data_IF_704723313418
#
_entry.id   IF_704723313418
#
_cell.length_a   1.000
_cell.length_b   1.000
_cell.length_c   1.000
_cell.angle_alpha   90.00
_cell.angle_beta   90.00
_cell.angle_gamma   90.00
#
_symmetry.space_group_name_H-M   'P 1'
#
loop_
_entity.id
_entity.type
_entity.pdbx_description
1 polymer ?
#
# COMPACT_ATOMS: atom_id res chain seq x y z
N UNK A 1 -2.26 -4.57 -17.32
CA UNK A 1 -0.99 -4.97 -16.94
C UNK A 1 -1.08 -5.84 -15.20
N UNK A 2 -0.37 -6.70 -14.95
CA UNK A 2 -0.53 -7.81 -13.48
C UNK A 2 -0.07 -6.46 -12.39
N UNK A 3 -0.69 -6.42 -11.51
CA UNK A 3 -0.64 -5.31 -10.65
C UNK A 3 0.69 -5.62 -9.61
N UNK A 4 1.70 -4.88 -9.56
CA UNK A 4 2.69 -5.02 -8.79
C UNK A 4 2.53 -4.75 -7.23
N UNK A 5 2.87 -5.60 -6.46
CA UNK A 5 2.93 -5.78 -4.73
C UNK A 5 4.07 -5.14 -4.42
N UNK A 6 4.27 -4.86 -3.12
CA UNK A 6 5.53 -4.60 -2.38
C UNK A 6 4.91 -4.60 -0.72
N UNK A 7 5.79 -5.35 -0.22
CA UNK A 7 5.63 -4.79 1.42
C UNK A 7 6.62 -4.33 2.21
N UNK A 8 6.40 -3.47 3.02
CA UNK A 8 7.04 -2.35 3.64
C UNK A 8 6.42 -2.84 5.41
N UNK A 9 8.16 -2.39 5.68
CA UNK A 9 8.17 -2.36 7.15
C UNK A 9 7.91 -1.46 8.07
N UNK A 10 8.58 -0.73 7.51
CA UNK A 10 8.84 0.93 8.02
C UNK A 10 7.42 2.14 6.73
N UNK A 11 7.58 2.79 7.28
CA UNK A 11 6.56 4.16 6.09
C UNK A 11 6.86 4.87 5.69
N UNK A 12 8.81 5.28 5.77
CA UNK A 12 10.18 5.59 5.30
C UNK A 12 9.76 5.08 3.61
N UNK A 13 9.99 3.51 4.09
CA UNK A 13 10.48 2.77 2.68
C UNK A 13 9.27 2.81 1.42
N UNK A 14 8.27 2.69 2.29
CA UNK A 14 6.52 3.07 1.42
C UNK A 14 6.65 4.91 0.64
N UNK A 15 7.09 5.12 1.16
CA UNK A 15 7.21 6.87 1.03
C UNK A 15 7.86 7.20 0.10
N UNK A 16 9.17 6.28 0.18
CA UNK A 16 10.30 6.60 -0.96
C UNK A 16 9.74 5.59 -2.27
N UNK A 17 9.26 4.93 -2.05
CA UNK A 17 8.63 4.07 -3.58
C UNK A 17 7.55 4.72 -3.82
N UNK A 18 6.81 5.42 -2.87
CA UNK A 18 5.19 6.30 -3.80
C UNK A 18 6.19 7.25 -4.36
N UNK A 19 7.14 7.97 -3.99
CA UNK A 19 7.65 9.15 -4.81
C UNK A 19 8.54 8.60 -6.18
N UNK A 20 9.38 7.57 -5.44
CA UNK A 20 9.67 6.65 -7.12
C UNK A 20 8.82 6.25 -8.35
N UNK A 21 7.47 6.03 -7.41
CA UNK A 21 6.37 5.55 -8.69
C UNK A 21 5.80 6.80 -9.15
N UNK A 22 5.58 7.57 -8.41
CA UNK A 22 5.02 9.37 -9.21
C UNK A 22 6.30 9.62 -10.00
N UNK A 23 7.14 9.78 -9.81
CA UNK A 23 8.44 10.33 -10.78
C UNK A 23 8.38 9.41 -11.58
N UNK A 24 7.89 8.37 -11.79
CA UNK A 24 8.01 7.40 -13.06
C UNK A 24 6.72 7.50 -14.15
N UNK A 25 6.03 8.72 -13.32
CA UNK A 25 4.46 8.95 -13.65
C UNK A 25 3.36 8.07 -13.62
N UNK A 26 3.52 7.35 -12.73
CA UNK A 26 2.57 6.31 -12.21
C UNK A 26 1.33 7.28 -11.67
N UNK A 27 0.21 7.25 -11.97
CA UNK A 27 -0.88 8.06 -11.28
C UNK A 27 -1.06 7.51 -10.06
N UNK A 28 -1.59 8.47 -9.30
CA UNK A 28 -1.86 8.59 -7.82
C UNK A 28 -3.15 7.43 -7.51
N UNK A 29 -3.90 7.49 -8.48
CA UNK A 29 -5.10 6.75 -8.83
C UNK A 29 -4.89 5.10 -8.90
N UNK A 30 -3.65 4.53 -9.77
CA UNK A 30 -3.22 3.43 -9.06
C UNK A 30 -2.33 3.00 -7.95
N UNK A 31 -1.98 3.72 -7.06
CA UNK A 31 -1.57 3.70 -5.78
C UNK A 31 -2.47 3.21 -4.43
N UNK A 32 -2.79 2.01 -4.23
CA UNK A 32 -3.15 1.56 -3.11
C UNK A 32 -2.32 1.00 -2.07
N UNK A 33 -2.26 1.30 -0.37
CA UNK A 33 -1.90 0.94 0.58
C UNK A 33 -3.19 0.47 1.29
N UNK A 34 -2.40 -0.58 1.84
CA UNK A 34 -2.71 -1.31 2.80
C UNK A 34 -1.86 -2.36 3.67
N UNK A 35 -2.76 -1.75 5.08
CA UNK A 35 -2.23 -1.53 6.25
C UNK A 35 -3.28 -1.92 7.75
N UNK A 36 -2.83 -3.25 8.22
CA UNK A 36 -3.97 -3.16 9.56
C UNK A 36 -3.74 -2.10 10.88
N UNK A 37 -3.24 -1.66 10.93
CA UNK A 37 -2.84 -0.54 11.95
C UNK A 37 -3.02 0.71 11.26
N UNK A 38 -3.79 1.58 11.69
CA UNK A 38 -4.69 2.84 11.11
C UNK A 38 -3.55 3.84 11.91
N UNK A 39 -2.83 3.79 12.76
CA UNK A 39 -1.94 4.83 13.18
C UNK A 39 -0.48 4.85 12.23
N UNK A 40 -0.18 4.18 11.85
CA UNK A 40 0.89 4.07 11.21
C UNK A 40 0.81 4.48 9.72
N UNK A 41 -0.48 4.42 9.11
CA UNK A 41 -0.61 5.26 7.99
C UNK A 41 -0.86 6.80 8.11
N UNK A 42 -1.45 7.06 9.43
CA UNK A 42 -1.85 8.82 9.16
C UNK A 42 -0.72 9.37 9.62
N UNK A 43 0.31 9.46 10.11
CA UNK A 43 1.45 9.74 10.44
C UNK A 43 3.04 9.84 9.89
N UNK A 44 3.10 9.58 8.65
CA UNK A 44 4.56 9.53 8.06
C UNK A 44 5.33 10.60 8.31
N UNK A 45 5.65 10.85 9.54
CA UNK A 45 6.72 11.38 9.99
C UNK A 45 7.86 11.13 9.07
N UNK A 46 8.19 11.70 7.83
CA UNK A 46 9.27 11.18 6.87
C UNK A 46 10.34 12.02 7.95
N UNK A 47 11.65 11.49 8.01
CA UNK A 47 13.01 11.97 8.87
C UNK A 47 12.64 14.03 8.58
N UNK A 48 13.05 14.34 9.63
CA UNK A 48 13.26 15.44 10.57
C UNK A 48 13.83 16.66 9.27
N UNK A 49 13.76 16.32 7.97
CA UNK A 49 14.46 17.26 6.87
C UNK A 49 13.00 17.35 5.80
N UNK A 50 12.24 16.23 5.81
CA UNK A 50 11.64 15.93 4.69
C UNK A 50 9.88 16.94 5.12
N UNK A 51 8.93 17.76 4.33
CA UNK A 51 8.08 18.14 4.35
C UNK A 51 6.90 17.05 4.63
N UNK A 52 6.19 17.05 5.98
CA UNK A 52 5.38 15.91 6.29
C UNK A 52 4.38 15.86 5.09
N UNK A 53 4.26 14.83 4.38
CA UNK A 53 3.51 14.66 3.07
C UNK A 53 2.93 13.34 3.55
N UNK A 54 0.97 14.17 3.45
CA UNK A 54 0.06 12.83 3.88
C UNK A 54 -0.01 12.06 2.57
N UNK A 55 0.41 10.96 3.24
CA UNK A 55 0.33 9.40 2.41
C UNK A 55 -1.20 9.62 1.68
N UNK A 56 -1.83 9.78 2.37
CA UNK A 56 -3.25 9.85 1.84
C UNK A 56 -3.43 11.43 0.67
N UNK A 57 -2.35 12.47 0.27
CA UNK A 57 -2.20 12.84 -0.72
C UNK A 57 -1.50 12.27 -1.77
N UNK A 58 -1.11 11.16 -1.49
CA UNK A 58 -0.33 10.47 -2.79
C UNK A 58 -0.61 9.23 -3.36
N UNK A 59 -1.65 8.72 -2.45
CA UNK A 59 -2.21 7.46 -2.69
C UNK A 59 -3.72 7.63 -3.16
N UNK A 60 -4.53 6.75 -3.99
CA UNK A 60 -5.97 7.06 -3.78
C UNK A 60 -6.74 6.35 -3.09
N UNK A 61 -6.11 5.14 -2.67
CA UNK A 61 -6.86 4.25 -1.44
C UNK A 61 -6.09 3.87 -0.31
N UNK A 62 -6.82 3.72 0.83
CA UNK A 62 -5.97 3.56 2.23
C UNK A 62 -7.01 2.24 2.63
N UNK A 63 -6.92 1.13 2.80
CA UNK A 63 -7.19 -0.30 2.54
C UNK A 63 -7.09 -1.07 4.84
N UNK A 64 -7.87 -0.65 5.39
CA UNK A 64 -7.49 -1.19 6.83
C UNK A 64 -8.76 -1.98 7.17
N UNK A 65 -9.34 -2.96 6.47
CA UNK A 65 -10.06 -3.77 6.27
C UNK A 65 -9.83 -5.23 7.23
N UNK A 66 -10.31 -5.48 7.88
CA UNK A 66 -10.07 -7.44 8.41
C UNK A 66 -9.92 -8.08 7.04
N UNK A 67 -9.25 -9.37 6.87
CA UNK A 67 -8.89 -9.86 6.34
C UNK A 67 -9.91 -10.40 4.95
N UNK A 68 -10.77 -10.79 5.50
CA UNK A 68 -12.13 -11.05 4.71
C UNK A 68 -11.93 -9.98 3.28
N UNK A 69 -12.59 -8.78 3.41
CA UNK A 69 -12.25 -8.01 2.91
C UNK A 69 -10.94 -7.49 1.84
N UNK A 70 -9.68 -7.75 2.47
CA UNK A 70 -8.60 -7.61 1.80
C UNK A 70 -8.47 -8.59 0.66
N UNK A 71 -8.54 -10.00 1.08
CA UNK A 71 -8.64 -11.02 -0.27
C UNK A 71 -9.39 -10.78 -1.17
N UNK A 72 -10.91 -9.77 -0.81
CA UNK A 72 -12.02 -9.99 -1.93
C UNK A 72 -11.37 -8.71 -2.57
N UNK A 73 -10.56 -7.82 -1.94
CA UNK A 73 -9.88 -6.90 -3.00
C UNK A 73 -8.62 -6.66 -4.08
N UNK A 74 -8.08 -7.93 -3.25
CA UNK A 74 -7.03 -8.39 -3.96
C UNK A 74 -7.15 -9.46 -5.18
N UNK A 75 -8.35 -9.95 -5.35
CA UNK A 75 -8.81 -11.12 -6.27
C UNK A 75 -9.27 -10.20 -7.39
N UNK A 76 -9.71 -8.51 -6.74
CA UNK A 76 -10.22 -7.43 -8.35
C UNK A 76 -9.21 -7.47 -8.89
N UNK A 77 -8.12 -7.25 -8.23
CA UNK A 77 -6.93 -6.58 -8.31
C UNK A 77 -6.51 -7.85 -9.62
N UNK A 78 -6.70 -9.23 -9.53
CA UNK A 78 -6.37 -10.22 -10.34
C UNK A 78 -5.11 -11.22 -9.65
N UNK A 79 -5.20 -11.37 -8.28
CA UNK A 79 -4.51 -11.99 -7.69
C UNK A 79 -4.64 -13.23 -7.08
N UNK A 80 -4.01 -14.28 -6.91
CA UNK A 80 -4.71 -15.66 -6.62
C UNK A 80 -4.52 -15.68 -5.17
N UNK A 81 -5.25 -16.90 -5.02
CA UNK A 81 -6.04 -16.58 -3.71
C UNK A 81 -4.96 -17.15 -2.69
N UNK A 82 -3.74 -17.80 -3.00
CA UNK A 82 -2.46 -18.24 -2.40
C UNK A 82 -1.31 -16.88 -2.10
N UNK A 83 -1.26 -16.04 -3.04
CA UNK A 83 -0.75 -14.68 -3.11
C UNK A 83 -1.35 -13.76 -2.18
N UNK A 84 -2.71 -13.92 -2.35
CA UNK A 84 -3.38 -13.15 -0.96
C UNK A 84 -3.28 -13.81 0.58
N UNK A 85 -3.30 -15.19 0.24
CA UNK A 85 -2.66 -15.58 2.03
C UNK A 85 -1.94 -15.16 2.55
N UNK A 86 -0.02 -14.82 1.16
CA UNK A 86 1.45 -14.37 1.81
C UNK A 86 0.96 -12.85 2.16
N UNK A 87 0.41 -12.39 1.48
CA UNK A 87 0.13 -10.93 1.47
C UNK A 87 -0.70 -10.74 3.22
N UNK A 88 -2.01 -10.92 2.91
CA UNK A 88 -2.49 -11.24 4.57
C UNK A 88 -1.75 -11.49 5.38
N UNK A 89 -0.75 -12.08 5.24
CA UNK A 89 0.22 -12.70 6.46
C UNK A 89 0.90 -11.20 6.86
N UNK A 90 1.05 -11.26 5.70
CA UNK A 90 2.37 -9.89 5.77
C UNK A 90 2.25 -9.35 6.43
N UNK A 91 0.53 -8.20 6.57
CA UNK A 91 -0.32 -7.46 7.05
C UNK A 91 -0.45 -7.87 8.38
N UNK A 92 -1.00 -9.17 8.85
CA UNK A 92 -0.95 -9.78 10.08
C UNK A 92 0.64 -9.62 11.12
N UNK A 93 1.67 -9.16 9.84
CA UNK A 93 3.07 -9.24 10.94
C UNK A 93 3.19 -7.88 11.18
N UNK A 94 2.38 -6.71 11.27
CA UNK A 94 2.39 -5.47 10.98
C UNK A 94 3.31 -4.54 9.69
N UNK A 95 3.30 -5.42 9.15
CA UNK A 95 3.80 -4.74 7.37
C UNK A 95 3.03 -3.86 6.72
N UNK A 96 3.22 -2.94 5.98
CA UNK A 96 2.23 -2.08 4.96
C UNK A 96 2.10 -2.78 3.80
N UNK A 97 1.56 -2.78 2.80
CA UNK A 97 1.85 -3.30 1.07
C UNK A 97 1.38 -2.34 0.60
N UNK A 98 2.13 -2.18 -0.34
CA UNK A 98 1.78 -1.09 -1.59
C UNK A 98 1.15 -2.20 -2.92
N UNK A 99 -0.02 -1.87 -3.00
CA UNK A 99 -0.50 -1.86 -4.43
C UNK A 99 -0.35 -1.23 -5.88
N UNK A 100 0.54 -1.31 -6.71
CA UNK A 100 0.57 -0.71 -7.91
C UNK A 100 -0.40 -1.49 -8.94
N UNK A 101 -1.49 -0.79 -9.40
CA UNK A 101 -2.06 -1.07 -10.16
C UNK A 101 -3.71 -0.96 -10.36
N UNK A 102 -4.44 -1.11 -11.22
CA UNK A 102 -5.70 -0.43 -10.96
C UNK A 102 -6.61 -1.65 -10.55
N UNK A 103 -7.50 -2.02 -9.83
CA UNK A 103 -8.19 -3.67 -10.23
C UNK A 103 -9.66 -3.51 -11.46
N UNK A 104 -9.65 -4.31 -12.03
CA UNK A 104 -10.40 -4.55 -12.84
C UNK A 104 -11.62 -4.97 -12.62
#
# INVERSE_FOLDING_TARGET
>A
MKPTVKAFQDDIGLLNELKKQASKGVPKGSLHVFAHDDERIDCIVGDATSQPADIADLVADRWNEEDSELRTVFRGFGFDPEECDDLETKLDNGKLLLVIGQPN
#
